data_IF_573200271342
#
_entry.id   IF_573200271342
#
_cell.length_a   1.000
_cell.length_b   1.000
_cell.length_c   1.000
_cell.angle_alpha   90.00
_cell.angle_beta   90.00
_cell.angle_gamma   90.00
#
_symmetry.space_group_name_H-M   'P 1'
#
loop_
_entity.id
_entity.type
_entity.pdbx_description
1 polymer ?
#
# COMPACT_ATOMS: atom_id res chain seq x y z
N UNK A 1 10.04 30.96 1.75
CA UNK A 1 9.94 29.86 2.69
C UNK A 1 8.17 29.92 2.10
N UNK A 2 7.57 28.80 2.33
CA UNK A 2 6.27 29.12 2.31
C UNK A 2 5.28 29.09 3.67
N UNK A 3 4.37 29.93 4.09
CA UNK A 3 3.25 30.10 5.08
C UNK A 3 2.87 28.45 5.48
N UNK A 4 2.22 27.67 4.58
CA UNK A 4 2.10 26.41 4.49
C UNK A 4 2.90 25.81 3.95
N UNK A 5 2.67 24.50 4.28
CA UNK A 5 3.23 23.22 3.77
C UNK A 5 2.40 22.12 4.03
N UNK A 6 1.62 21.49 3.10
CA UNK A 6 1.38 20.15 3.33
C UNK A 6 2.22 18.79 2.70
N UNK A 7 2.46 18.29 3.38
CA UNK A 7 3.35 17.02 2.78
C UNK A 7 2.26 15.96 2.70
N UNK A 8 2.76 14.65 1.95
CA UNK A 8 1.96 13.82 2.23
C UNK A 8 0.23 13.55 2.31
N UNK A 9 -0.10 14.66 0.96
CA UNK A 9 -1.52 15.01 0.46
C UNK A 9 -2.31 16.26 1.67
N UNK A 10 -1.47 16.48 2.90
CA UNK A 10 -1.76 17.27 4.01
C UNK A 10 -1.96 16.05 4.97
N UNK A 11 -1.77 15.06 5.01
CA UNK A 11 -1.71 14.31 6.07
C UNK A 11 -0.65 14.71 7.28
N UNK A 12 0.71 15.71 6.99
CA UNK A 12 1.11 16.43 8.20
C UNK A 12 1.02 17.78 7.29
N UNK A 13 0.34 18.79 8.03
CA UNK A 13 0.80 20.29 7.85
C UNK A 13 1.57 20.89 8.64
N UNK A 14 1.90 21.90 7.95
CA UNK A 14 2.76 23.02 8.57
C UNK A 14 2.32 24.30 8.09
N UNK A 15 2.39 25.36 9.30
CA UNK A 15 1.82 26.75 9.59
C UNK A 15 3.42 27.55 9.91
N UNK A 16 3.80 28.55 9.17
CA UNK A 16 4.41 29.38 10.07
C UNK A 16 5.87 28.42 10.36
N UNK A 17 6.14 27.68 9.98
CA UNK A 17 7.02 26.12 9.98
C UNK A 17 6.67 25.16 11.11
N UNK A 18 5.81 25.77 11.73
CA UNK A 18 5.65 25.00 12.76
C UNK A 18 4.26 24.15 12.94
N UNK A 19 4.50 22.77 13.41
CA UNK A 19 3.59 21.37 12.58
C UNK A 19 2.28 22.12 12.97
N UNK A 20 1.51 22.25 12.62
CA UNK A 20 0.26 22.62 13.01
C UNK A 20 -0.97 21.48 12.89
N UNK A 21 -1.10 20.36 12.26
CA UNK A 21 -1.67 19.04 12.12
C UNK A 21 -1.03 17.53 11.16
N UNK A 22 -1.14 16.95 12.20
CA UNK A 22 -0.73 15.26 11.75
C UNK A 22 -1.55 14.25 12.45
N UNK A 23 -1.74 13.49 11.07
CA UNK A 23 -2.24 12.19 11.59
C UNK A 23 -2.11 11.11 10.85
N UNK A 24 -2.30 10.02 11.06
CA UNK A 24 -1.74 8.42 10.64
C UNK A 24 -2.84 7.71 10.43
N UNK A 25 -2.66 6.99 9.11
CA UNK A 25 -3.85 5.83 8.64
C UNK A 25 -4.17 4.77 9.97
N UNK A 26 -2.66 4.38 10.81
CA UNK A 26 -3.20 3.49 12.14
C UNK A 26 -4.18 4.27 13.20
N UNK A 27 -3.81 5.66 13.13
CA UNK A 27 -4.89 5.91 14.16
C UNK A 27 -6.38 6.21 13.47
N UNK A 28 -6.32 6.41 12.43
CA UNK A 28 -7.64 6.92 11.49
C UNK A 28 -8.42 5.20 12.05
N UNK A 29 -7.87 4.41 10.95
CA UNK A 29 -8.38 3.43 11.04
C UNK A 29 -8.77 2.23 12.26
N UNK A 30 -7.55 2.50 13.28
CA UNK A 30 -7.80 1.83 14.58
C UNK A 30 -7.27 0.10 13.89
N UNK A 31 -6.36 -0.42 15.02
CA UNK A 31 -5.84 -1.53 14.83
C UNK A 31 -6.88 -2.54 14.57
N UNK A 32 -7.85 -2.97 14.94
CA UNK A 32 -8.96 -3.83 14.40
C UNK A 32 -9.34 -4.09 13.25
N UNK A 33 -9.17 -2.57 12.27
CA UNK A 33 -9.66 -3.18 11.08
C UNK A 33 -8.45 -2.91 10.63
N UNK A 34 -7.40 -2.48 10.67
CA UNK A 34 -6.13 -2.51 9.91
C UNK A 34 -5.44 -4.02 10.12
N UNK A 35 -5.62 -4.82 11.43
CA UNK A 35 -5.68 -6.30 11.08
C UNK A 35 -5.94 -7.00 10.36
N UNK A 36 -7.63 -6.72 9.90
CA UNK A 36 -8.34 -7.49 9.03
C UNK A 36 -7.77 -7.16 7.94
N UNK A 37 -7.54 -5.93 7.30
CA UNK A 37 -7.07 -6.33 5.91
C UNK A 37 -5.84 -6.60 5.65
N UNK A 38 -5.10 -6.15 6.51
CA UNK A 38 -3.27 -6.59 6.55
C UNK A 38 -3.40 -8.45 6.31
N UNK A 39 -4.29 -9.14 7.63
CA UNK A 39 -4.79 -10.33 6.99
C UNK A 39 -5.28 -10.78 6.12
N UNK A 40 -6.23 -10.23 5.72
CA UNK A 40 -6.89 -10.48 4.30
C UNK A 40 -5.72 -10.63 2.89
N UNK A 41 -4.95 -9.63 3.02
CA UNK A 41 -3.79 -9.42 2.01
C UNK A 41 -2.81 -10.41 1.72
N UNK A 42 -2.37 -10.80 3.55
CA UNK A 42 -1.53 -11.75 3.42
C UNK A 42 -1.88 -13.16 3.08
N UNK A 43 -3.34 -13.72 3.15
CA UNK A 43 -3.59 -14.85 2.61
C UNK A 43 -4.17 -15.39 1.54
N UNK A 44 -4.16 -13.92 0.74
CA UNK A 44 -4.65 -13.63 -0.41
C UNK A 44 -3.44 -14.22 -1.46
N UNK A 45 -2.12 -13.05 -1.01
CA UNK A 45 -0.98 -13.28 -1.46
C UNK A 45 0.06 -14.33 -1.27
N UNK A 46 -0.39 -14.94 -0.03
CA UNK A 46 0.37 -16.49 0.01
C UNK A 46 -0.51 -17.23 -1.19
N UNK A 47 -1.83 -17.10 -1.54
CA UNK A 47 -2.53 -18.19 -2.66
C UNK A 47 -2.43 -17.64 -3.69
N UNK A 48 -2.01 -16.59 -4.22
CA UNK A 48 -1.87 -16.13 -5.43
C UNK A 48 -0.72 -16.81 -6.29
N UNK A 49 -1.35 -17.51 -7.33
CA UNK A 49 -0.71 -18.61 -8.04
C UNK A 49 0.37 -16.93 -9.08
N UNK A 50 1.45 -16.41 -8.98
CA UNK A 50 2.06 -16.01 -9.96
C UNK A 50 3.72 -16.37 -10.20
N UNK A 51 4.39 -16.07 -11.30
CA UNK A 51 5.72 -16.69 -10.94
C UNK A 51 6.86 -16.60 -10.57
N UNK A 52 6.62 -15.40 -9.78
CA UNK A 52 7.64 -14.95 -8.59
C UNK A 52 7.06 -14.05 -7.15
N UNK A 53 7.46 -14.15 -6.00
CA UNK A 53 7.23 -13.51 -4.76
C UNK A 53 8.58 -13.31 -4.39
N UNK A 54 8.63 -12.22 -3.78
CA UNK A 54 9.72 -11.98 -3.26
C UNK A 54 9.61 -10.98 -2.00
N UNK A 55 9.63 -9.63 -1.12
CA UNK A 55 9.27 -9.79 0.16
C UNK A 55 8.46 -8.30 -0.09
N UNK A 56 8.18 -7.93 1.71
CA UNK A 56 7.33 -6.33 1.52
C UNK A 56 6.33 -6.32 0.42
N UNK A 57 5.19 -7.44 0.75
CA UNK A 57 4.09 -7.64 0.61
C UNK A 57 3.03 -6.37 0.69
N UNK A 58 2.94 -6.11 2.19
CA UNK A 58 2.12 -5.37 2.78
C UNK A 58 3.24 -4.22 3.75
N UNK A 59 3.43 -2.60 2.76
CA UNK A 59 3.85 -1.87 3.29
C UNK A 59 3.32 -0.82 4.21
N UNK A 60 3.17 -0.48 4.87
CA UNK A 60 2.46 0.55 5.85
C UNK A 60 2.82 1.96 5.79
N UNK A 61 2.59 2.85 5.29
CA UNK A 61 3.30 4.48 5.72
C UNK A 61 2.26 5.10 6.27
N UNK A 62 2.62 6.40 6.58
CA UNK A 62 1.91 7.13 7.64
C UNK A 62 0.60 7.51 6.79
N UNK A 63 0.26 8.18 5.83
CA UNK A 63 -0.83 8.43 4.79
C UNK A 63 -1.75 6.89 4.40
N UNK A 64 -0.84 5.91 4.44
CA UNK A 64 -1.77 4.79 3.05
C UNK A 64 -0.85 3.53 3.66
N UNK A 65 -1.67 2.50 2.66
CA UNK A 65 -0.73 1.29 3.17
C UNK A 65 -0.54 0.59 1.27
N UNK A 66 0.74 0.66 1.54
CA UNK A 66 0.84 -0.07 -0.46
C UNK A 66 1.11 -1.81 -0.23
N UNK A 67 0.37 -2.25 -1.31
CA UNK A 67 0.58 -3.68 -1.56
C UNK A 67 0.74 -3.97 -2.87
N UNK A 68 1.69 -5.13 -2.72
CA UNK A 68 1.85 -5.45 -4.01
C UNK A 68 2.41 -6.94 -4.15
N UNK A 69 1.18 -7.81 -4.97
CA UNK A 69 1.39 -9.00 -5.08
C UNK A 69 2.64 -9.54 -5.38
N UNK A 70 4.02 -8.83 -5.76
CA UNK A 70 5.25 -9.41 -6.26
C UNK A 70 6.37 -9.61 -5.08
N UNK A 71 5.46 -8.21 -4.41
CA UNK A 71 6.60 -7.93 -3.07
C UNK A 71 7.61 -6.75 -3.58
N UNK A 72 7.73 -5.49 -3.09
CA UNK A 72 8.94 -4.44 -3.10
C UNK A 72 9.75 -4.54 -2.94
N UNK A 73 10.55 -5.90 -2.12
CA UNK A 73 11.55 -6.51 -2.67
C UNK A 73 12.31 -6.62 -3.56
N UNK A 74 11.53 -6.44 -4.85
CA UNK A 74 11.99 -7.15 -6.38
C UNK A 74 13.14 -6.23 -6.85
N UNK A 75 13.58 -6.84 -8.15
CA UNK A 75 14.14 -6.28 -8.96
C UNK A 75 13.75 -5.60 -10.27
N UNK A 76 14.09 -4.70 -11.32
CA UNK A 76 13.68 -3.91 -11.82
C UNK A 76 12.96 -4.66 -12.96
N UNK A 77 14.14 -5.49 -13.05
CA UNK A 77 13.39 -6.61 -14.39
C UNK A 77 12.15 -7.56 -13.70
N UNK A 78 12.54 -7.59 -12.77
CA UNK A 78 11.25 -8.80 -11.81
C UNK A 78 9.88 -8.06 -11.64
N UNK A 79 9.98 -6.59 -11.82
CA UNK A 79 8.74 -5.76 -11.74
C UNK A 79 7.99 -5.45 -13.08
N UNK A 80 9.36 -5.27 -14.33
CA UNK A 80 8.71 -5.07 -15.36
C UNK A 80 8.00 -6.74 -15.73
N UNK A 81 8.61 -7.65 -15.86
CA UNK A 81 7.68 -9.12 -16.22
C UNK A 81 7.01 -9.39 -15.46
N UNK A 82 6.67 -8.85 -14.10
CA UNK A 82 5.14 -8.76 -13.48
C UNK A 82 4.56 -7.73 -14.01
N UNK A 83 4.65 -6.71 -14.36
CA UNK A 83 4.00 -5.37 -14.89
C UNK A 83 3.26 -6.15 -16.71
N UNK A 84 4.14 -6.94 -16.94
CA UNK A 84 3.53 -7.58 -17.93
C UNK A 84 2.85 -8.78 -17.83
N UNK A 85 3.07 -9.61 -17.12
CA UNK A 85 2.04 -10.64 -16.18
C UNK A 85 1.01 -10.11 -16.06
N UNK A 86 0.61 -8.95 -15.47
CA UNK A 86 -0.34 -8.33 -14.89
C UNK A 86 -1.70 -7.39 -15.74
N UNK A 87 -0.86 -7.35 -16.74
CA UNK A 87 -1.16 -6.61 -18.03
C UNK A 87 -2.35 -7.97 -18.42
N UNK A 88 -1.85 -9.15 -18.74
CA UNK A 88 -2.21 -10.44 -19.52
C UNK A 88 -3.36 -10.48 -18.67
N UNK A 89 -3.34 -11.00 -17.22
CA UNK A 89 -4.29 -11.94 -16.29
C UNK A 89 -4.51 -10.77 -15.27
N UNK A 90 -4.31 -9.72 -15.36
CA UNK A 90 -5.65 -8.76 -13.98
C UNK A 90 -5.77 -8.92 -12.89
N UNK A 91 -4.43 -9.65 -12.45
CA UNK A 91 -4.03 -9.76 -11.32
C UNK A 91 -4.16 -8.87 -10.43
N UNK A 92 -3.71 -7.59 -10.08
CA UNK A 92 -4.22 -6.58 -9.15
C UNK A 92 -5.44 -6.07 -9.12
N UNK A 93 -5.90 -6.06 -10.51
CA UNK A 93 -7.30 -5.44 -10.45
C UNK A 93 -8.44 -6.60 -10.06
N UNK A 94 -7.78 -7.93 -10.67
CA UNK A 94 -9.00 -8.76 -9.44
C UNK A 94 -9.09 -8.75 -7.85
N UNK A 95 -7.50 -8.61 -7.41
CA UNK A 95 -7.21 -8.83 -5.96
C UNK A 95 -7.91 -7.22 -5.30
N UNK A 96 -7.86 -6.77 -6.09
CA UNK A 96 -8.81 -5.07 -5.30
C UNK A 96 -9.77 -5.53 -5.73
N UNK A 97 -10.58 -6.03 -6.50
CA UNK A 97 -12.32 -6.23 -6.53
C UNK A 97 -12.49 -7.00 -5.41
N UNK A 98 -11.51 -8.18 -5.30
CA UNK A 98 -11.85 -9.06 -4.24
C UNK A 98 -11.74 -8.48 -2.69
N UNK A 99 -11.03 -7.87 -2.86
CA UNK A 99 -10.66 -7.05 -1.44
C UNK A 99 -11.38 -5.99 -0.86
N UNK A 100 -12.51 -4.99 -1.74
CA UNK A 100 -13.83 -4.20 -2.13
C UNK A 100 -14.79 -5.24 -1.52
N UNK A 101 -14.91 -6.37 -1.59
CA UNK A 101 -16.11 -6.98 -1.39
C UNK A 101 -16.40 -7.83 -0.38
N UNK A 102 -15.04 -7.87 0.07
CA UNK A 102 -14.86 -8.90 1.56
C UNK A 102 -15.65 -7.18 3.15
#
# INVERSE_FOLDING_TARGET
>A
MFDYIFSENGVVAHKNNEQYFSESITSFLGEEKLKKVINYCLVYIANLDIPKKRGTFVELRKGIINISPIGRNCSQEEREEFCAYNLEKDVIKTFRLNLMNE
#
